data_IF_061695354170
#
_entry.id   IF_061695354170
#
_cell.length_a   1.000
_cell.length_b   1.000
_cell.length_c   1.000
_cell.angle_alpha   90.00
_cell.angle_beta   90.00
_cell.angle_gamma   90.00
#
_symmetry.space_group_name_H-M   'P 1'
#
loop_
_entity.id
_entity.type
_entity.pdbx_description
1 polymer ?
#
# COMPACT_ATOMS: atom_id res chain seq x y z
N UNK A 1 11.50 12.51 -19.01
CA UNK A 1 11.49 11.91 -17.16
C UNK A 1 12.53 11.00 -17.12
N UNK A 2 13.22 11.81 -15.48
CA UNK A 2 14.51 11.55 -15.17
C UNK A 2 14.47 9.85 -14.77
N UNK A 3 14.60 8.51 -15.73
CA UNK A 3 14.78 7.41 -15.30
C UNK A 3 15.65 7.12 -13.80
N UNK A 4 15.06 6.60 -12.53
CA UNK A 4 15.84 6.57 -11.25
C UNK A 4 15.53 5.06 -10.92
N UNK A 5 16.41 3.85 -12.01
CA UNK A 5 15.82 2.44 -11.88
C UNK A 5 16.07 2.03 -10.48
N UNK A 6 15.11 2.06 -9.50
CA UNK A 6 15.02 1.99 -8.12
C UNK A 6 15.20 -0.02 -7.67
N UNK A 7 14.99 -0.77 -8.89
CA UNK A 7 15.22 -1.96 -8.81
C UNK A 7 16.21 -2.22 -9.44
N UNK A 8 17.09 -1.40 -10.25
CA UNK A 8 18.35 -1.84 -11.04
C UNK A 8 19.12 -3.21 -9.77
N UNK A 9 19.44 -4.31 -10.95
CA UNK A 9 19.76 -5.15 -10.51
C UNK A 9 19.31 -6.39 -9.71
N UNK A 10 17.78 -6.05 -9.45
CA UNK A 10 17.09 -6.91 -8.42
C UNK A 10 16.36 -7.73 -9.48
N UNK A 11 16.30 -9.24 -9.27
CA UNK A 11 15.39 -9.85 -9.97
C UNK A 11 14.13 -10.61 -9.26
N UNK A 12 13.33 -10.49 -10.36
CA UNK A 12 11.84 -10.42 -9.56
C UNK A 12 10.92 -11.82 -10.81
N UNK A 13 10.37 -12.39 -10.03
CA UNK A 13 9.28 -13.34 -10.54
C UNK A 13 7.88 -13.00 -10.03
N UNK A 14 7.16 -13.24 -11.61
CA UNK A 14 5.51 -12.69 -10.75
C UNK A 14 4.85 -13.50 -11.41
N UNK A 15 4.06 -14.14 -10.68
CA UNK A 15 2.91 -15.21 -11.12
C UNK A 15 1.75 -14.98 -11.76
N UNK A 16 1.46 -15.86 -12.84
CA UNK A 16 0.11 -15.74 -13.60
C UNK A 16 0.12 -13.91 -14.02
N UNK A 17 1.35 -13.07 -14.69
CA UNK A 17 1.96 -12.45 -15.21
C UNK A 17 0.91 -11.77 -16.69
N UNK A 18 0.84 -12.72 -16.91
CA UNK A 18 0.24 -12.42 -18.63
C UNK A 18 -0.93 -11.71 -18.60
N UNK A 19 -2.67 -11.45 -17.88
CA UNK A 19 -3.02 -10.67 -17.62
C UNK A 19 -3.30 -10.01 -15.97
N UNK A 20 -4.17 -8.57 -16.16
CA UNK A 20 -4.24 -8.20 -15.16
C UNK A 20 -3.45 -8.03 -14.30
N UNK A 21 -3.78 -7.65 -12.94
CA UNK A 21 -2.54 -7.22 -11.98
C UNK A 21 -1.43 -7.61 -12.17
N UNK A 22 -0.92 -9.34 -12.33
CA UNK A 22 0.22 -9.67 -12.77
C UNK A 22 0.65 -8.78 -13.58
N UNK A 23 0.31 -8.43 -14.48
CA UNK A 23 0.37 -7.86 -15.93
C UNK A 23 1.38 -6.84 -15.39
N UNK A 24 0.42 -5.77 -14.72
CA UNK A 24 0.76 -4.76 -14.55
C UNK A 24 2.28 -4.44 -13.33
N UNK A 25 1.91 -5.43 -12.46
CA UNK A 25 2.98 -5.76 -11.29
C UNK A 25 4.07 -5.76 -12.49
N UNK A 26 4.02 -6.42 -12.95
CA UNK A 26 5.86 -7.14 -13.52
C UNK A 26 6.13 -6.05 -14.90
N UNK A 27 5.25 -5.18 -15.38
CA UNK A 27 5.83 -4.07 -16.05
C UNK A 27 6.22 -2.67 -15.20
N UNK A 28 5.43 -2.86 -14.21
CA UNK A 28 5.94 -1.94 -12.97
C UNK A 28 7.57 -2.01 -12.64
N UNK A 29 7.46 -3.22 -12.48
CA UNK A 29 9.08 -3.56 -11.55
C UNK A 29 10.29 -3.67 -12.93
N UNK A 30 9.45 -3.87 -14.04
CA UNK A 30 10.51 -3.64 -15.04
C UNK A 30 11.25 -1.91 -15.48
N UNK A 31 10.26 -1.42 -15.41
CA UNK A 31 10.10 -0.23 -15.92
C UNK A 31 11.29 0.57 -14.54
N UNK A 32 11.05 0.06 -13.23
CA UNK A 32 11.95 0.39 -12.34
C UNK A 32 13.50 -0.21 -12.09
N UNK A 33 13.66 -1.29 -13.39
CA UNK A 33 15.00 -1.70 -13.38
C UNK A 33 15.19 -2.90 -13.15
N UNK A 34 14.03 -4.05 -12.28
CA UNK A 34 14.21 -5.21 -12.19
C UNK A 34 14.69 -6.15 -13.52
N UNK A 35 15.19 -7.01 -13.60
CA UNK A 35 14.74 -8.33 -14.17
C UNK A 35 13.57 -9.13 -13.65
N UNK A 36 12.59 -9.29 -14.98
CA UNK A 36 11.68 -9.52 -14.52
C UNK A 36 11.25 -10.96 -14.96
N UNK A 37 10.98 -12.09 -14.46
CA UNK A 37 10.06 -13.80 -15.38
C UNK A 37 8.58 -13.32 -14.73
N UNK A 38 8.15 -13.58 -16.30
CA UNK A 38 6.62 -13.83 -16.64
C UNK A 38 6.17 -14.63 -16.44
N UNK A 39 5.71 -15.44 -15.16
CA UNK A 39 5.06 -16.53 -15.12
C UNK A 39 3.51 -16.48 -15.69
N UNK A 40 3.07 -18.19 -16.68
CA UNK A 40 2.20 -18.12 -17.27
C UNK A 40 1.46 -19.17 -17.04
N UNK A 41 0.00 -20.05 -17.42
CA UNK A 41 -0.03 -21.21 -17.48
C UNK A 41 -0.67 -21.31 -18.91
N UNK A 42 -1.41 -20.49 -19.43
CA UNK A 42 -1.96 -20.40 -20.92
C UNK A 42 -1.72 -18.97 -21.39
N UNK A 43 -2.05 -19.12 -22.96
CA UNK A 43 -1.40 -18.14 -23.46
C UNK A 43 -0.34 -17.41 -23.88
N UNK A 44 0.76 -18.30 -24.42
CA UNK A 44 2.22 -17.39 -24.31
C UNK A 44 2.43 -16.34 -24.91
N UNK A 45 1.58 -15.56 -26.23
CA UNK A 45 1.40 -14.82 -26.83
C UNK A 45 1.11 -13.65 -26.08
N UNK A 46 0.28 -13.55 -24.69
CA UNK A 46 0.22 -12.49 -23.87
C UNK A 46 1.51 -12.66 -23.31
N UNK A 47 2.11 -13.77 -22.83
CA UNK A 47 3.22 -13.32 -21.76
C UNK A 47 4.14 -12.74 -22.53
N UNK A 48 4.36 -13.18 -23.98
CA UNK A 48 4.93 -12.73 -24.93
C UNK A 48 5.42 -11.04 -24.86
N UNK A 49 3.90 -10.91 -24.96
CA UNK A 49 3.58 -9.46 -25.31
C UNK A 49 4.34 -8.66 -24.12
N UNK A 50 4.14 -8.84 -22.89
CA UNK A 50 4.61 -8.61 -21.49
C UNK A 50 5.88 -8.09 -21.53
N UNK A 51 6.62 -9.24 -21.80
CA UNK A 51 7.86 -9.34 -22.08
C UNK A 51 8.52 -8.67 -23.15
N UNK A 52 8.08 -7.89 -24.04
CA UNK A 52 8.72 -7.16 -25.01
C UNK A 52 8.13 -5.57 -24.76
N UNK A 53 6.38 -5.32 -24.25
CA UNK A 53 6.62 -4.11 -23.60
C UNK A 53 7.46 -3.94 -22.47
N UNK A 54 8.41 -4.30 -21.59
CA UNK A 54 9.26 -4.61 -20.27
C UNK A 54 10.52 -4.19 -21.12
N UNK A 55 11.03 -4.81 -22.33
CA UNK A 55 12.39 -4.68 -23.38
C UNK A 55 11.78 -3.30 -23.97
N UNK A 56 10.61 -3.01 -25.04
CA UNK A 56 11.00 -1.51 -25.23
C UNK A 56 11.10 -0.46 -24.56
N UNK A 57 10.56 -0.61 -23.15
CA UNK A 57 10.74 0.32 -22.01
C UNK A 57 12.64 0.28 -21.33
N UNK A 58 13.52 -0.52 -22.17
CA UNK A 58 14.70 -0.64 -22.10
C UNK A 58 14.67 -1.64 -20.34
N UNK A 59 13.52 -2.12 -19.80
CA UNK A 59 13.80 -3.38 -18.99
C UNK A 59 14.23 -4.61 -19.52
N UNK A 60 14.45 -5.95 -18.53
CA UNK A 60 15.04 -6.92 -18.85
C UNK A 60 13.78 -7.79 -18.87
N UNK A 61 13.48 -8.80 -19.60
CA UNK A 61 12.24 -9.84 -19.16
C UNK A 61 12.77 -11.36 -19.56
N UNK A 62 11.63 -12.18 -19.01
CA UNK A 62 12.00 -13.53 -19.98
C UNK A 62 10.26 -14.19 -18.98
N UNK A 63 9.55 -14.62 -20.25
CA UNK A 63 8.38 -15.46 -19.89
C UNK A 63 8.69 -16.59 -19.74
N UNK A 64 7.99 -17.69 -18.82
CA UNK A 64 8.41 -18.83 -18.12
C UNK A 64 6.78 -19.50 -17.84
N UNK A 65 6.87 -20.84 -18.57
CA UNK A 65 5.67 -21.56 -18.72
C UNK A 65 5.78 -22.49 -17.35
N UNK A 66 4.91 -22.27 -16.61
CA UNK A 66 4.80 -23.23 -15.32
C UNK A 66 2.88 -23.14 -14.92
N UNK A 67 2.57 -23.85 -14.35
CA UNK A 67 1.43 -24.66 -13.23
C UNK A 67 1.98 -24.42 -12.41
N UNK A 68 1.52 -23.02 -11.39
CA UNK A 68 1.70 -23.21 -9.85
C UNK A 68 1.11 -24.17 -9.19
N UNK A 69 0.28 -24.67 -9.24
CA UNK A 69 -0.49 -26.10 -8.44
C UNK A 69 0.50 -27.34 -8.70
N UNK A 70 1.16 -27.29 -9.78
CA UNK A 70 2.83 -28.44 -10.05
C UNK A 70 3.81 -27.99 -9.18
N UNK A 71 4.21 -29.01 -8.73
CA UNK A 71 5.61 -29.01 -7.84
C UNK A 71 6.72 -28.60 -8.52
N UNK A 72 6.67 -29.67 -9.66
CA UNK A 72 7.98 -29.96 -10.48
C UNK A 72 7.94 -29.27 -11.35
N UNK A 73 6.71 -28.29 -12.07
CA UNK A 73 7.01 -27.02 -12.56
C UNK A 73 7.39 -25.49 -12.25
N UNK A 74 7.28 -25.56 -10.60
CA UNK A 74 7.45 -24.89 -9.96
C UNK A 74 8.47 -24.83 -9.98
N UNK A 75 9.73 -25.92 -9.74
CA UNK A 75 11.10 -26.26 -9.54
C UNK A 75 11.66 -25.60 -11.20
N UNK A 76 11.05 -26.30 -11.71
CA UNK A 76 11.97 -25.92 -13.43
C UNK A 76 11.64 -24.67 -13.71
N UNK A 77 10.32 -23.69 -13.30
CA UNK A 77 10.17 -22.57 -13.37
C UNK A 77 11.48 -21.67 -12.88
N UNK A 78 11.65 -21.66 -11.56
CA UNK A 78 12.77 -20.98 -10.40
C UNK A 78 14.51 -21.76 -11.25
N UNK A 79 14.56 -22.81 -11.37
CA UNK A 79 15.48 -23.02 -12.23
C UNK A 79 16.01 -22.14 -13.30
N UNK A 80 14.87 -22.25 -14.37
CA UNK A 80 15.25 -21.53 -15.28
C UNK A 80 15.45 -20.35 -15.14
N UNK A 81 14.56 -19.54 -14.32
CA UNK A 81 14.78 -18.25 -13.58
C UNK A 81 16.44 -18.21 -13.05
N UNK A 82 17.02 -19.00 -12.33
CA UNK A 82 18.24 -18.99 -11.91
C UNK A 82 19.44 -19.28 -13.20
N UNK A 83 19.18 -19.71 -13.98
CA UNK A 83 19.83 -19.95 -15.22
C UNK A 83 20.42 -18.39 -16.04
N UNK A 84 19.14 -17.76 -16.03
CA UNK A 84 19.13 -16.48 -16.83
C UNK A 84 19.23 -15.31 -15.90
N UNK A 85 18.82 -15.44 -15.08
CA UNK A 85 19.25 -14.23 -13.99
C UNK A 85 19.83 -14.85 -12.70
N UNK A 86 20.52 -15.61 -12.47
CA UNK A 86 21.31 -15.91 -10.98
C UNK A 86 20.71 -16.19 -9.92
N UNK A 87 19.31 -15.76 -9.68
CA UNK A 87 18.98 -15.53 -8.49
C UNK A 87 17.09 -15.11 -8.61
N UNK A 88 16.75 -14.86 -7.21
CA UNK A 88 15.41 -14.32 -7.24
C UNK A 88 15.80 -13.25 -5.98
N UNK A 89 15.46 -11.90 -5.89
CA UNK A 89 14.99 -10.92 -5.05
C UNK A 89 13.57 -10.50 -4.62
N UNK A 90 12.90 -10.95 -5.04
CA UNK A 90 11.17 -10.44 -5.38
C UNK A 90 10.25 -11.36 -6.48
N UNK A 91 9.36 -12.42 -5.03
CA UNK A 91 8.48 -12.86 -5.50
C UNK A 91 7.12 -11.99 -5.11
N UNK A 92 6.51 -12.06 -6.75
CA UNK A 92 5.01 -11.64 -6.31
C UNK A 92 4.11 -13.35 -6.56
N UNK A 93 3.53 -13.60 -5.44
CA UNK A 93 2.76 -14.35 -6.05
C UNK A 93 1.12 -14.34 -6.09
N UNK A 94 1.00 -13.99 -7.31
CA UNK A 94 -0.06 -13.24 -8.10
C UNK A 94 -1.64 -14.35 -8.22
N UNK A 95 -0.45 -14.89 -9.20
CA UNK A 95 -1.63 -16.50 -9.97
C UNK A 95 -2.79 -16.41 -8.85
N UNK A 96 -3.76 -16.43 -9.14
CA UNK A 96 -5.24 -17.23 -8.86
C UNK A 96 -6.34 -17.29 -9.32
N UNK A 97 -7.43 -17.58 -9.13
CA UNK A 97 -8.40 -18.49 -9.75
C UNK A 97 -9.59 -18.11 -8.45
N UNK A 98 -10.83 -18.05 -9.11
CA UNK A 98 -12.11 -18.51 -8.53
C UNK A 98 -13.30 -19.59 -9.01
N UNK A 99 -13.70 -20.36 -8.59
CA UNK A 99 -14.86 -21.49 -9.40
C UNK A 99 -16.34 -20.86 -8.02
N UNK A 100 -16.88 -20.57 -9.13
CA UNK A 100 -18.92 -20.41 -8.10
C UNK A 100 -19.24 -20.80 -8.11
N UNK A 101 -19.99 -21.64 -6.45
CA UNK A 101 -21.17 -22.70 -6.71
C UNK A 101 -21.44 -22.00 -5.22
N UNK A 102 -22.91 -22.54 -5.55
CA UNK A 102 -23.67 -22.45 -3.66
C UNK A 102 -22.84 -23.45 -3.05
N UNK A 103 -22.42 -22.96 -1.64
CA UNK A 103 -22.02 -24.16 -0.42
C UNK A 103 -22.12 -25.79 -0.79
N UNK A 104 -23.24 -26.11 -1.23
CA UNK A 104 -23.76 -27.54 -1.44
C UNK A 104 -23.44 -28.03 -2.88
N UNK A 105 -23.52 -26.97 -3.76
CA UNK A 105 -23.54 -27.53 -5.03
C UNK A 105 -22.03 -27.37 -5.11
N UNK A 106 -20.83 -27.06 -3.91
CA UNK A 106 -19.55 -26.62 -4.19
C UNK A 106 -18.62 -28.31 -5.15
N UNK A 107 -18.34 -28.57 -5.94
CA UNK A 107 -17.45 -29.86 -6.47
C UNK A 107 -16.23 -29.76 -6.00
N UNK A 108 -16.03 -30.97 -5.67
CA UNK A 108 -14.40 -31.17 -4.80
C UNK A 108 -13.73 -30.59 -5.76
N UNK A 109 -13.30 -31.05 -6.72
CA UNK A 109 -12.96 -30.80 -8.25
C UNK A 109 -12.46 -29.22 -8.23
N UNK A 110 -13.38 -28.64 -8.44
CA UNK A 110 -13.88 -26.78 -8.12
C UNK A 110 -12.77 -26.16 -6.86
N UNK A 111 -13.30 -26.87 -6.15
CA UNK A 111 -12.65 -26.77 -4.46
C UNK A 111 -11.44 -26.96 -4.83
N UNK A 112 -10.59 -28.23 -5.21
CA UNK A 112 -9.47 -28.58 -4.83
C UNK A 112 -8.43 -27.30 -5.97
N UNK A 113 -9.14 -27.33 -7.12
CA UNK A 113 -8.45 -26.12 -7.99
C UNK A 113 -8.09 -25.16 -7.69
N UNK A 114 -8.94 -24.64 -6.88
CA UNK A 114 -8.84 -23.19 -6.41
C UNK A 114 -7.84 -23.07 -5.35
N UNK A 115 -7.60 -24.13 -4.27
CA UNK A 115 -6.96 -24.16 -3.23
C UNK A 115 -5.54 -24.69 -3.79
N UNK A 116 -5.69 -25.28 -4.71
CA UNK A 116 -4.10 -25.73 -5.72
C UNK A 116 -3.42 -24.68 -5.76
N UNK A 117 -4.17 -23.86 -6.96
CA UNK A 117 -3.77 -22.76 -7.38
C UNK A 117 -3.44 -21.69 -6.46
N UNK A 118 -4.56 -20.85 -5.14
CA UNK A 118 -4.37 -19.66 -4.92
C UNK A 118 -3.98 -20.15 -3.89
N UNK A 119 -3.31 -21.29 -2.79
CA UNK A 119 -2.77 -21.54 -1.28
C UNK A 119 -1.45 -22.21 -1.92
N UNK A 120 -1.98 -23.50 -2.52
CA UNK A 120 -0.38 -24.63 -2.60
C UNK A 120 0.19 -23.79 -3.34
N UNK A 121 -0.08 -22.96 -4.70
CA UNK A 121 1.01 -22.93 -5.85
C UNK A 121 1.80 -21.37 -5.14
N UNK A 122 0.91 -20.46 -4.23
CA UNK A 122 2.01 -19.54 -3.40
C UNK A 122 2.61 -20.20 -2.10
N UNK A 123 2.88 -21.50 -1.41
CA UNK A 123 3.25 -21.55 -0.66
C UNK A 123 4.40 -22.70 -1.83
N UNK A 124 4.18 -23.06 -2.44
CA UNK A 124 5.80 -23.86 -3.19
C UNK A 124 6.15 -22.82 -4.19
N UNK A 125 5.88 -21.86 -4.72
CA UNK A 125 7.12 -20.47 -5.16
C UNK A 125 7.54 -19.95 -3.94
N UNK A 126 6.78 -19.84 -2.84
CA UNK A 126 7.30 -19.39 -1.67
C UNK A 126 8.73 -20.16 -0.81
N UNK A 127 8.35 -21.50 -1.00
CA UNK A 127 9.21 -21.92 -0.61
C UNK A 127 10.84 -22.09 -1.48
N UNK A 128 10.41 -22.08 -2.48
CA UNK A 128 11.87 -21.99 -3.40
C UNK A 128 12.35 -20.60 -3.50
N UNK A 129 12.08 -19.75 -3.40
CA UNK A 129 12.46 -18.35 -3.50
C UNK A 129 12.74 -18.31 -1.62
N UNK A 130 12.27 -18.41 -0.56
CA UNK A 130 12.95 -18.65 0.88
C UNK A 130 14.20 -19.23 0.68
N UNK A 131 14.33 -20.82 0.03
CA UNK A 131 15.70 -21.55 0.13
C UNK A 131 16.93 -20.85 -0.73
N UNK A 132 16.40 -20.14 -1.96
CA UNK A 132 17.49 -19.17 -2.41
C UNK A 132 17.92 -17.98 -1.15
N UNK A 133 16.77 -17.19 -0.98
CA UNK A 133 17.30 -16.01 0.45
C UNK A 133 18.32 -16.97 1.21
N UNK A 134 17.80 -18.06 2.19
CA UNK A 134 18.83 -18.52 3.11
C UNK A 134 20.08 -19.34 2.47
N UNK A 135 20.23 -19.51 1.20
CA UNK A 135 21.33 -20.00 0.61
C UNK A 135 22.14 -18.80 0.40
N UNK A 136 21.70 -17.60 -0.46
CA UNK A 136 22.49 -16.52 -0.66
C UNK A 136 22.53 -15.82 0.55
N UNK A 137 21.81 -15.24 1.67
CA UNK A 137 22.16 -14.36 2.22
C UNK A 137 21.55 -13.32 1.81
N UNK A 138 22.02 -11.44 2.69
CA UNK A 138 21.66 -10.30 1.88
C UNK A 138 22.57 -10.17 1.57
N UNK A 139 22.26 -9.53 0.44
CA UNK A 139 23.47 -8.83 -0.29
C UNK A 139 22.94 -6.83 -0.10
N UNK A 140 23.86 -6.63 0.59
CA UNK A 140 23.68 -4.83 1.55
C UNK A 140 23.71 -4.01 0.26
N UNK A 141 24.23 -4.02 -0.97
CA UNK A 141 24.01 -2.99 -2.14
C UNK A 141 22.70 -2.95 -2.59
N UNK A 142 21.69 -4.47 -2.69
CA UNK A 142 20.84 -4.13 -3.18
C UNK A 142 19.84 -4.22 -1.78
N UNK A 143 19.71 -4.45 -1.19
CA UNK A 143 18.26 -4.53 0.02
C UNK A 143 19.07 -4.68 1.43
N UNK A 144 18.15 -4.32 2.72
CA UNK A 144 18.26 -4.62 3.80
C UNK A 144 17.82 -6.34 4.08
N UNK A 145 17.34 -6.58 3.08
CA UNK A 145 16.56 -7.82 3.61
C UNK A 145 16.93 -8.55 2.19
N UNK A 146 17.19 -10.33 2.57
CA UNK A 146 17.58 -11.24 1.90
C UNK A 146 16.47 -11.66 0.62
N UNK A 147 15.45 -11.07 0.64
CA UNK A 147 14.49 -10.98 -0.16
C UNK A 147 13.07 -10.43 0.10
N UNK A 148 12.11 -10.39 -0.79
CA UNK A 148 10.67 -9.62 -0.51
C UNK A 148 9.58 -11.39 -1.12
N UNK A 149 8.97 -11.14 -0.36
CA UNK A 149 7.72 -12.13 -0.98
C UNK A 149 5.90 -11.56 -0.90
N UNK A 150 5.69 -10.95 -2.16
CA UNK A 150 4.38 -10.31 -1.92
C UNK A 150 3.40 -11.23 -2.44
N UNK A 151 1.90 -12.03 -1.74
CA UNK A 151 0.82 -12.13 -1.87
C UNK A 151 -0.44 -11.93 -1.90
N UNK A 152 -0.65 -12.18 -3.11
CA UNK A 152 -1.71 -11.57 -3.92
C UNK A 152 -3.16 -11.92 -2.79
N UNK A 153 -3.46 -11.40 -1.59
CA UNK A 153 -4.76 -11.89 -0.67
C UNK A 153 -5.70 -11.36 -1.73
N UNK A 154 -7.01 -10.79 -0.97
CA UNK A 154 -8.41 -10.50 -0.85
C UNK A 154 -9.29 -10.12 0.22
N UNK A 155 -9.80 -8.57 0.47
CA UNK A 155 -10.24 -8.78 1.48
C UNK A 155 -11.46 -9.89 2.28
N UNK A 156 -12.00 -10.55 1.31
CA UNK A 156 -12.22 -12.02 1.35
C UNK A 156 -11.71 -12.77 2.29
N UNK A 157 -10.25 -12.61 2.72
CA UNK A 157 -9.68 -13.40 3.42
C UNK A 157 -10.30 -13.28 5.20
N UNK A 158 -10.99 -12.18 5.60
CA UNK A 158 -11.46 -11.84 6.33
C UNK A 158 -13.18 -11.41 6.43
N UNK A 159 -13.81 -11.01 5.70
CA UNK A 159 -15.29 -11.04 5.05
C UNK A 159 -15.59 -12.07 4.70
N UNK A 160 -16.56 -13.01 5.13
CA UNK A 160 -17.32 -14.08 4.31
C UNK A 160 -18.05 -13.63 2.83
N UNK A 161 -18.00 -14.70 1.97
CA UNK A 161 -18.28 -14.22 0.94
C UNK A 161 -19.06 -15.60 0.45
N UNK A 162 -20.47 -15.13 0.53
CA UNK A 162 -21.70 -16.57 0.03
C UNK A 162 -21.10 -16.95 -1.46
N UNK A 163 -21.29 -18.22 -2.13
CA UNK A 163 -20.92 -18.95 -3.33
C UNK A 163 -19.53 -18.66 -3.52
N UNK A 164 -18.45 -18.45 -3.06
CA UNK A 164 -17.36 -18.42 -3.05
C UNK A 164 -16.03 -19.00 -2.27
N UNK A 165 -16.55 -20.38 -1.29
CA UNK A 165 -16.28 -20.87 -0.18
C UNK A 165 -14.58 -21.17 -0.47
N UNK A 166 -14.88 -21.80 -1.15
CA UNK A 166 -13.26 -22.27 -1.95
C UNK A 166 -11.93 -20.90 -2.10
N UNK A 167 -12.57 -19.64 -2.92
CA UNK A 167 -11.55 -18.46 -3.02
C UNK A 167 -11.72 -17.88 -1.50
N UNK A 168 -12.54 -17.56 -0.69
CA UNK A 168 -12.37 -16.96 0.86
C UNK A 168 -11.63 -17.84 1.85
N UNK A 169 -11.65 -19.32 1.56
CA UNK A 169 -10.62 -20.31 2.60
C UNK A 169 -9.42 -20.11 1.82
N UNK A 170 -9.05 -20.35 0.47
CA UNK A 170 -7.46 -20.23 -0.20
C UNK A 170 -7.08 -18.72 0.60
N UNK A 171 -7.94 -17.52 0.18
CA UNK A 171 -7.34 -16.41 1.05
C UNK A 171 -6.61 -15.34 2.52
N UNK A 172 -7.95 -16.59 2.70
CA UNK A 172 -8.32 -17.09 4.86
C UNK A 172 -6.18 -17.82 5.08
N UNK A 173 -6.21 -18.74 3.82
CA UNK A 173 -4.70 -19.78 4.25
C UNK A 173 -3.87 -18.98 4.23
N UNK A 174 -4.04 -17.88 2.73
CA UNK A 174 -2.87 -17.18 2.52
C UNK A 174 -2.83 -16.27 3.57
N UNK A 175 -3.32 -15.21 4.30
CA UNK A 175 -3.12 -15.06 5.46
C UNK A 175 -2.16 -15.87 6.50
N UNK A 176 -2.53 -16.72 6.65
CA UNK A 176 -1.79 -17.60 7.93
C UNK A 176 -0.71 -17.85 7.32
N UNK A 177 -0.48 -18.01 6.01
CA UNK A 177 0.49 -18.38 5.71
C UNK A 177 1.49 -17.32 5.78
N UNK A 178 1.43 -16.33 4.94
CA UNK A 178 2.65 -15.21 5.27
C UNK A 178 2.33 -15.20 6.48
N UNK A 179 1.94 -15.26 7.66
CA UNK A 179 1.97 -14.95 9.17
C UNK A 179 3.28 -16.02 9.64
N UNK A 180 2.93 -17.19 8.89
CA UNK A 180 3.66 -18.42 9.23
C UNK A 180 5.16 -18.14 8.72
N UNK A 181 5.42 -18.15 7.31
CA UNK A 181 6.29 -17.92 6.53
C UNK A 181 7.76 -16.74 7.77
N UNK A 182 7.19 -15.79 8.24
CA UNK A 182 7.95 -14.31 9.63
C UNK A 182 8.83 -15.39 10.11
N UNK A 183 9.92 -15.11 9.69
CA UNK A 183 11.16 -15.87 10.70
C UNK A 183 11.91 -15.11 11.47
N UNK A 184 11.53 -13.88 11.69
CA UNK A 184 12.29 -12.86 12.54
C UNK A 184 10.66 -11.80 13.21
N UNK A 185 10.91 -12.74 14.72
CA UNK A 185 10.60 -11.51 15.88
C UNK A 185 11.11 -10.44 15.36
N UNK A 186 10.91 -8.93 15.12
CA UNK A 186 11.40 -7.78 15.31
C UNK A 186 11.04 -7.31 16.41
N UNK A 187 11.38 -6.30 16.78
CA UNK A 187 11.02 -5.56 18.24
C UNK A 187 9.75 -4.97 17.77
N UNK A 188 8.94 -4.78 16.69
CA UNK A 188 7.80 -4.59 16.34
C UNK A 188 6.97 -5.45 17.08
N UNK A 189 7.23 -6.65 16.22
CA UNK A 189 6.46 -7.88 16.63
C UNK A 189 6.42 -8.12 18.05
N UNK A 190 7.79 -8.04 18.79
CA UNK A 190 7.36 -8.43 20.35
C UNK A 190 6.48 -7.28 21.17
N UNK A 191 6.44 -5.96 20.35
CA UNK A 191 5.55 -4.91 21.05
C UNK A 191 3.98 -5.57 20.33
N UNK A 192 4.07 -5.76 19.12
CA UNK A 192 2.51 -6.41 18.78
C UNK A 192 2.03 -7.71 19.57
N UNK A 193 2.69 -8.34 20.21
CA UNK A 193 2.52 -9.65 20.73
C UNK A 193 2.23 -9.01 22.24
N UNK A 194 2.86 -8.22 23.00
CA UNK A 194 2.92 -8.12 24.83
C UNK A 194 1.44 -6.66 24.14
N UNK A 195 1.08 -6.25 23.74
CA UNK A 195 0.26 -5.26 22.81
C UNK A 195 -1.52 -6.28 23.05
N UNK A 196 -1.18 -7.16 22.49
CA UNK A 196 -2.49 -7.83 22.43
C UNK A 196 -2.91 -8.38 23.84
N UNK A 197 -1.94 -8.11 24.66
CA UNK A 197 -2.46 -8.82 26.19
C UNK A 197 -2.72 -7.43 26.82
N UNK A 198 -2.68 -6.47 26.56
CA UNK A 198 -3.21 -5.40 27.42
C UNK A 198 -4.51 -4.99 27.21
N UNK A 199 -4.54 -4.42 28.83
CA UNK A 199 -6.15 -4.37 28.77
C UNK A 199 -6.95 -2.93 27.97
N UNK A 200 -5.87 -2.22 27.38
CA UNK A 200 -5.74 -0.85 26.56
C UNK A 200 -4.60 -1.23 25.87
N UNK A 201 -5.11 -1.64 24.44
CA UNK A 201 -4.17 -1.59 23.12
C UNK A 201 -3.58 -0.47 22.74
N UNK A 202 -2.49 -0.58 22.30
CA UNK A 202 -1.52 0.46 22.21
C UNK A 202 -1.87 1.07 20.14
N UNK A 203 -2.39 0.69 19.79
CA UNK A 203 -3.29 1.25 18.35
C UNK A 203 -4.70 2.02 19.03
N UNK A 204 -5.11 2.20 19.99
CA UNK A 204 -6.01 2.95 20.98
C UNK A 204 -5.26 4.32 20.78
N UNK A 205 -3.98 4.26 20.70
CA UNK A 205 -3.50 5.85 20.64
C UNK A 205 -2.57 5.99 18.71
N UNK A 206 -2.93 7.08 18.36
CA UNK A 206 -2.28 7.00 17.20
C UNK A 206 -2.15 8.86 16.39
N UNK A 207 -1.77 8.68 15.18
CA UNK A 207 -2.33 9.88 14.29
C UNK A 207 -4.23 9.61 13.72
N UNK A 208 -4.67 9.77 14.45
CA UNK A 208 -6.24 9.84 14.19
C UNK A 208 -7.25 11.24 14.28
N UNK A 209 -5.75 12.44 14.46
CA UNK A 209 -6.80 13.93 14.23
C UNK A 209 -6.65 14.20 12.82
N UNK A 210 -7.70 14.81 12.58
CA UNK A 210 -7.29 15.01 10.79
C UNK A 210 -6.59 16.55 11.02
N UNK A 211 -5.42 16.87 9.90
CA UNK A 211 -4.58 18.08 9.81
C UNK A 211 -5.84 18.95 9.02
N UNK A 212 -6.94 19.11 8.39
CA UNK A 212 -7.58 19.49 8.17
C UNK A 212 -9.08 19.49 8.46
N UNK A 213 -9.94 20.45 9.57
CA UNK A 213 -11.12 20.56 9.65
C UNK A 213 -11.87 21.28 9.02
N UNK A 214 -11.50 22.19 8.47
CA UNK A 214 -12.16 23.41 7.69
C UNK A 214 -13.03 22.63 6.20
N UNK A 215 -14.03 23.43 5.78
CA UNK A 215 -14.70 22.82 4.87
C UNK A 215 -15.38 21.32 4.90
N UNK A 216 -16.19 20.82 5.69
CA UNK A 216 -16.49 19.56 6.16
C UNK A 216 -17.88 19.72 6.02
N UNK A 217 -18.62 18.52 5.10
CA UNK A 217 -19.97 17.93 5.44
C UNK A 217 -20.45 18.10 6.43
N UNK A 218 -19.53 17.27 7.68
CA UNK A 218 -19.95 17.21 8.88
C UNK A 218 -20.35 18.31 9.90
N UNK A 219 -19.56 19.28 9.65
CA UNK A 219 -19.48 20.47 10.33
C UNK A 219 -20.55 21.95 9.65
N UNK A 220 -21.24 21.25 8.62
CA UNK A 220 -21.86 22.20 7.63
C UNK A 220 -23.28 22.45 8.41
N UNK A 221 -23.22 23.50 9.09
CA UNK A 221 -24.87 23.91 9.39
C UNK A 221 -25.67 25.20 8.92
N UNK A 222 -24.96 25.27 7.39
CA UNK A 222 -25.77 25.82 6.50
C UNK A 222 -27.02 25.79 6.16
N UNK A 223 -28.00 26.49 5.83
CA UNK A 223 -29.42 26.27 5.23
C UNK A 223 -29.39 25.82 4.01
N UNK A 224 -28.23 25.80 3.40
CA UNK A 224 -28.15 25.49 2.05
C UNK A 224 -27.41 23.97 1.67
N UNK A 225 -26.67 23.78 2.49
CA UNK A 225 -25.64 22.62 2.42
C UNK A 225 -23.95 23.05 1.85
N UNK A 226 -24.03 24.16 1.96
CA UNK A 226 -22.30 24.84 1.63
C UNK A 226 -22.04 24.40 2.38
N UNK A 227 -21.19 23.44 2.73
CA UNK A 227 -20.26 22.85 3.19
C UNK A 227 -18.49 23.79 3.40
N UNK A 228 -18.44 24.02 2.10
CA UNK A 228 -17.12 24.19 1.93
C UNK A 228 -17.01 25.82 2.11
N UNK A 229 -17.78 26.26 2.44
CA UNK A 229 -17.41 27.77 2.96
C UNK A 229 -17.76 28.14 3.98
N UNK A 230 -19.07 26.99 4.77
CA UNK A 230 -19.39 27.49 5.73
C UNK A 230 -18.74 27.48 7.14
N UNK A 231 -17.70 26.50 6.94
CA UNK A 231 -16.90 26.69 7.97
C UNK A 231 -15.60 26.65 7.30
N UNK A 232 -15.04 28.31 7.08
CA UNK A 232 -13.62 28.61 7.21
C UNK A 232 -12.55 27.77 7.38
N UNK A 233 -11.11 27.74 6.83
CA UNK A 233 -9.55 27.92 7.73
C UNK A 233 -9.76 28.81 8.59
N UNK A 234 -10.30 30.37 8.39
CA UNK A 234 -9.93 31.19 9.70
C UNK A 234 -10.77 30.86 11.07
N UNK A 235 -12.13 30.19 10.42
CA UNK A 235 -13.20 29.95 11.81
C UNK A 235 -13.13 28.33 12.47
N UNK A 236 -11.67 27.27 11.51
CA UNK A 236 -11.20 26.37 12.04
C UNK A 236 -10.59 26.60 13.55
N UNK A 237 -9.72 27.98 13.20
CA UNK A 237 -9.09 28.32 14.47
C UNK A 237 -9.33 28.52 15.74
N UNK A 238 -11.00 28.98 16.18
CA UNK A 238 -11.64 29.27 16.45
C UNK A 238 -12.90 28.70 17.35
N UNK A 239 -13.29 27.65 16.48
CA UNK A 239 -14.22 26.97 16.81
C UNK A 239 -14.25 25.69 17.38
N UNK A 240 -14.77 24.92 18.04
CA UNK A 240 -15.44 23.71 18.63
C UNK A 240 -15.96 23.06 17.87
N UNK A 241 -15.47 21.76 17.39
CA UNK A 241 -16.24 20.90 16.19
C UNK A 241 -17.10 20.13 17.10
N UNK A 242 -18.04 19.60 16.44
CA UNK A 242 -18.88 18.51 16.88
C UNK A 242 -18.64 16.93 16.77
N UNK A 243 -17.97 16.87 15.48
CA UNK A 243 -18.16 15.33 14.57
C UNK A 243 -16.49 14.82 14.53
N UNK A 244 -15.47 15.58 15.41
CA UNK A 244 -14.24 15.65 15.12
C UNK A 244 -13.42 15.93 15.83
N UNK A 245 -11.70 16.39 15.68
CA UNK A 245 -11.13 17.31 15.79
C UNK A 245 -9.94 17.58 14.98
N UNK A 246 -8.87 18.24 14.70
CA UNK A 246 -8.00 18.47 13.90
C UNK A 246 -6.58 19.16 14.79
N UNK A 247 -5.55 18.86 14.19
CA UNK A 247 -4.32 19.09 15.03
C UNK A 247 -2.94 18.45 14.26
N UNK A 248 -2.26 19.84 13.48
CA UNK A 248 -0.62 19.65 12.86
C UNK A 248 -0.12 18.37 13.64
N UNK A 249 0.15 17.17 12.86
CA UNK A 249 0.85 15.68 13.16
C UNK A 249 0.16 15.29 14.48
N UNK A 250 -1.16 15.43 14.38
CA UNK A 250 -2.29 15.63 15.60
C UNK A 250 -2.35 13.97 16.45
N UNK A 251 -1.74 13.83 17.43
CA UNK A 251 -2.31 12.32 18.03
C UNK A 251 -3.10 12.18 18.96
N UNK A 252 -4.09 10.94 19.18
CA UNK A 252 -5.02 11.50 19.93
C UNK A 252 -5.39 9.64 20.17
N UNK A 253 -6.51 9.14 21.67
CA UNK A 253 -7.03 8.54 21.82
C UNK A 253 -7.89 7.88 20.31
N UNK A 254 -7.93 6.57 20.11
CA UNK A 254 -9.10 6.28 18.73
C UNK A 254 -10.35 6.79 18.85
N UNK A 255 -10.45 7.28 20.25
CA UNK A 255 -12.34 7.53 20.50
C UNK A 255 -12.38 9.30 20.34
N UNK A 256 -10.76 10.00 20.19
CA UNK A 256 -11.04 11.43 20.12
C UNK A 256 -11.23 12.05 21.26
N UNK A 257 -11.06 11.21 22.53
CA UNK A 257 -11.94 11.97 23.91
C UNK A 257 -9.84 12.65 24.23
N UNK A 258 -8.50 12.65 24.13
CA UNK A 258 -7.82 13.21 24.15
C UNK A 258 -6.97 13.24 23.01
N UNK A 259 -6.70 14.41 22.74
CA UNK A 259 -6.18 15.38 21.50
C UNK A 259 -4.96 15.92 21.65
N UNK A 260 -3.88 15.50 21.29
CA UNK A 260 -2.23 16.64 21.56
C UNK A 260 -2.52 16.72 20.05
N UNK A 261 -1.87 18.16 19.90
CA UNK A 261 -1.03 18.81 18.34
C UNK A 261 -0.01 19.35 18.68
N UNK A 262 0.62 19.92 17.94
CA UNK A 262 1.87 20.70 16.89
C UNK A 262 1.42 22.03 17.07
N UNK A 263 1.86 22.70 17.33
CA UNK A 263 1.61 24.51 17.25
C UNK A 263 2.58 24.52 17.13
N UNK A 264 3.26 25.58 15.92
CA UNK A 264 4.70 26.31 16.14
C UNK A 264 3.63 27.48 15.24
N UNK A 265 5.44 28.72 15.51
CA UNK A 265 5.18 30.09 15.18
C UNK A 265 6.74 30.35 14.48
N UNK A 266 6.89 31.04 13.73
CA UNK A 266 7.80 31.60 13.05
C UNK A 266 8.58 32.80 13.77
N UNK A 267 7.29 33.51 13.99
CA UNK A 267 7.66 34.77 14.57
C UNK A 267 7.01 35.98 13.94
N UNK A 268 6.64 35.63 12.56
CA UNK A 268 6.24 36.04 11.64
C UNK A 268 4.79 36.44 11.31
N UNK A 269 4.64 35.55 11.21
CA UNK A 269 2.73 34.59 11.17
C UNK A 269 1.68 35.10 11.87
N UNK A 270 1.11 35.40 11.27
CA UNK A 270 -0.29 35.94 12.13
C UNK A 270 -0.85 35.55 12.94
N UNK A 271 -0.64 33.87 12.58
CA UNK A 271 -1.67 32.90 13.41
C UNK A 271 -0.86 31.39 13.73
N UNK A 272 -1.07 31.22 15.09
CA UNK A 272 -0.28 29.97 14.82
C UNK A 272 -0.34 28.82 14.06
N UNK A 273 0.65 28.16 13.42
CA UNK A 273 0.70 27.09 12.80
C UNK A 273 0.15 25.88 13.70
N UNK A 274 -1.11 25.33 13.63
CA UNK A 274 -1.75 24.14 14.52
C UNK A 274 -2.19 23.19 13.49
N UNK A 275 -3.06 23.54 12.25
CA UNK A 275 -3.47 22.75 10.90
C UNK A 275 -2.89 22.82 9.97
N UNK A 276 -3.06 22.15 8.90
CA UNK A 276 -2.31 22.90 7.40
C UNK A 276 -3.22 23.71 6.74
N UNK A 277 -2.80 24.42 6.01
CA UNK A 277 -3.76 25.58 4.99
C UNK A 277 -4.10 24.83 3.82
N UNK A 278 -4.96 25.37 3.24
CA UNK A 278 -5.94 25.04 2.04
C UNK A 278 -6.92 26.09 1.84
N UNK A 279 -7.48 26.07 0.35
CA UNK A 279 -8.55 26.78 -0.15
C UNK A 279 -10.27 26.19 -0.15
N UNK A 280 -10.92 26.70 -0.27
CA UNK A 280 -12.48 26.27 -0.32
C UNK A 280 -12.09 26.30 -2.24
N UNK A 281 -13.71 25.30 -2.63
CA UNK A 281 -13.66 25.07 -3.84
C UNK A 281 -13.88 26.56 -4.88
N UNK A 282 -14.57 27.71 -4.06
CA UNK A 282 -14.62 28.95 -4.55
C UNK A 282 -13.26 29.92 -4.58
N UNK A 283 -12.41 29.47 -3.69
CA UNK A 283 -11.36 30.05 -3.69
C UNK A 283 -9.98 29.76 -4.75
N UNK A 284 -10.02 28.64 -5.41
CA UNK A 284 -9.14 27.68 -6.75
C UNK A 284 -9.25 26.69 -7.17
N UNK A 285 -8.72 26.23 -8.16
CA UNK A 285 -9.11 25.21 -9.52
C UNK A 285 -9.12 23.93 -8.62
N UNK A 286 -7.94 23.78 -6.97
CA UNK A 286 -8.34 22.39 -5.95
C UNK A 286 -8.40 23.12 -4.81
N UNK A 287 -9.84 23.43 -4.75
CA UNK A 287 -9.79 23.96 -3.46
C UNK A 287 -9.43 23.17 -2.19
N UNK A 288 -9.86 21.69 -2.38
CA UNK A 288 -9.58 20.62 -1.07
C UNK A 288 -8.06 20.29 -0.88
N UNK A 289 -7.41 20.54 -1.43
CA UNK A 289 -5.86 20.43 -1.26
C UNK A 289 -5.21 21.28 -0.40
N UNK A 290 -4.25 20.69 0.73
CA UNK A 290 -3.42 21.31 1.25
C UNK A 290 -2.42 22.64 0.78
N UNK A 291 -2.55 23.87 0.45
CA UNK A 291 -0.88 24.87 -0.01
C UNK A 291 0.52 24.65 0.29
N UNK A 292 0.38 23.50 1.34
CA UNK A 292 1.53 23.66 2.25
C UNK A 292 2.32 22.00 1.89
N UNK A 293 3.84 21.93 2.18
CA UNK A 293 4.91 21.15 2.17
C UNK A 293 4.67 20.19 3.53
N UNK A 294 3.97 18.87 3.48
CA UNK A 294 3.97 18.26 4.25
C UNK A 294 4.42 16.63 4.30
N UNK A 295 4.71 15.68 4.70
CA UNK A 295 4.98 14.62 4.51
C UNK A 295 5.05 13.27 5.55
N UNK A 296 4.18 12.33 5.41
CA UNK A 296 3.78 11.19 6.50
C UNK A 296 5.73 10.37 5.84
N UNK A 297 6.46 10.15 6.71
CA UNK A 297 7.80 9.37 6.55
C UNK A 297 7.84 7.58 7.19
N UNK A 298 7.16 7.83 7.95
CA UNK A 298 7.36 6.63 8.81
C UNK A 298 6.16 6.31 9.75
N UNK A 299 5.91 5.19 10.14
CA UNK A 299 4.93 4.51 11.11
C UNK A 299 4.95 3.27 11.74
N UNK A 300 5.10 2.69 12.87
CA UNK A 300 4.93 1.67 13.21
C UNK A 300 3.26 0.71 13.11
N UNK A 301 2.77 -0.20 13.26
CA UNK A 301 1.53 -0.62 12.83
C UNK A 301 0.60 -0.22 14.95
N UNK A 302 2.43 -0.10 15.77
CA UNK A 302 1.92 0.07 17.05
C UNK A 302 1.49 1.64 17.51
N UNK A 303 2.33 2.19 16.57
CA UNK A 303 2.21 3.89 16.54
C UNK A 303 3.40 4.28 17.35
N UNK A 304 4.49 3.26 18.32
CA UNK A 304 5.53 3.20 19.10
C UNK A 304 6.72 4.25 18.04
N UNK A 305 6.63 4.69 16.94
CA UNK A 305 7.29 5.22 16.26
C UNK A 305 6.50 6.18 14.98
N UNK A 306 6.44 7.38 14.99
CA UNK A 306 5.79 7.94 13.94
C UNK A 306 6.80 9.03 13.38
N UNK A 307 7.03 9.48 12.26
CA UNK A 307 7.44 10.31 11.81
C UNK A 307 7.40 11.40 10.79
N UNK A 308 7.00 12.52 10.67
CA UNK A 308 6.30 13.41 9.79
C UNK A 308 7.42 14.37 9.64
N UNK A 309 7.18 15.11 8.93
CA UNK A 309 7.95 15.76 8.30
C UNK A 309 6.91 17.26 7.16
N UNK A 310 7.05 18.48 8.44
CA UNK A 310 6.58 19.94 8.06
C UNK A 310 7.58 20.67 7.45
N UNK A 311 7.38 21.48 6.32
CA UNK A 311 8.57 22.46 5.99
C UNK A 311 7.57 23.22 6.18
N UNK A 312 7.79 24.11 7.22
CA UNK A 312 7.40 25.32 7.42
C UNK A 312 8.24 26.84 7.04
N UNK A 313 7.97 27.76 6.84
CA UNK A 313 8.84 28.85 6.55
C UNK A 313 9.26 29.61 7.22
N UNK A 314 10.48 30.05 7.22
CA UNK A 314 11.23 31.13 7.62
C UNK A 314 10.41 32.26 8.19
N UNK A 315 10.14 32.80 6.48
CA UNK A 315 9.48 34.15 6.37
C UNK A 315 7.33 33.91 6.78
N UNK A 316 6.90 34.90 6.56
CA UNK A 316 5.17 34.94 6.69
C UNK A 316 4.85 34.05 5.75
N UNK A 317 3.97 33.46 5.81
CA UNK A 317 3.10 32.25 5.19
C UNK A 317 2.10 33.02 4.15
N UNK A 318 2.76 33.19 3.06
CA UNK A 318 1.88 34.12 1.98
C UNK A 318 0.36 33.69 1.72
N UNK A 319 -0.67 33.72 3.29
CA UNK A 319 -1.79 33.24 3.08
C UNK A 319 -2.85 34.03 2.09
N UNK A 320 -2.85 35.46 2.56
CA UNK A 320 -3.84 36.37 1.51
C UNK A 320 -3.74 35.98 0.04
N UNK A 321 -1.98 35.83 -0.68
CA UNK A 321 -1.56 35.76 -1.70
C UNK A 321 -2.12 34.58 -2.45
N UNK A 322 -1.97 33.62 -2.00
CA UNK A 322 -2.68 31.81 -2.28
C UNK A 322 -3.89 32.62 -2.58
N UNK A 323 -4.76 33.32 -1.43
CA UNK A 323 -6.59 32.94 -1.73
C UNK A 323 -6.42 34.24 -3.43
N UNK A 324 -6.08 35.43 -2.91
CA UNK A 324 -5.76 36.52 -4.42
C UNK A 324 -5.42 35.68 -5.39
N UNK A 325 -4.71 35.42 -6.21
CA UNK A 325 -3.97 34.59 -6.95
C UNK A 325 -4.88 33.84 -7.67
N UNK A 326 -5.41 32.58 -6.81
CA UNK A 326 -6.54 31.47 -7.30
C UNK A 326 -7.92 31.65 -7.44
N UNK A 327 -8.46 33.16 -6.83
CA UNK A 327 -9.36 33.54 -7.09
C UNK A 327 -9.64 34.34 -8.72
N UNK A 328 -10.41 33.97 -9.41
CA UNK A 328 -10.16 33.99 -11.21
C UNK A 328 -9.84 32.96 -11.94
N UNK A 329 -8.63 31.82 -11.24
CA UNK A 329 -8.62 30.32 -12.12
C UNK A 329 -9.81 30.19 -12.87
N UNK A 330 -9.98 29.50 -13.79
CA UNK A 330 -10.95 28.83 -14.46
C UNK A 330 -11.36 26.72 -13.55
N UNK A 331 -12.32 27.30 -12.89
CA UNK A 331 -12.35 25.45 -12.09
C UNK A 331 -12.75 24.58 -13.55
N UNK A 332 -11.58 23.94 -13.18
CA UNK A 332 -11.73 22.66 -14.31
C UNK A 332 -13.47 21.37 -14.09
#
# INVERSE_FOLDING_TARGET
MNFNPKLKGQSALVTGANSGIGKAVAIALGNDGANVAVNFVSHPEAAQAVVDEIKANGGNAIAIQADVSKEDQVQAMFQAMFQEFGTIDILVNNAGLQKDAAFQDMTLADWQLVIDINLTGQFLCAREAVREFVKRGVIPERSKAAGKIICMSSVHEVIPWGGHANYASSKGGVMLLMKSMEKKITAEHIRLEENLHKEIPLEKWGPYLSERQWGTVREDYSAGGDAWNYLSHDQARSRVYRWGEDGLAGISDYMQNLCFAIALWNGKDSILKERLFGLSNGQGNHGEDVKELYYYLDNVPTHYYMKYLYKYPQEAFPYQDIVNKNRGLPLF
#
